data_IF_164550436904
#
_entry.id   IF_164550436904
#
_cell.length_a   1.000
_cell.length_b   1.000
_cell.length_c   1.000
_cell.angle_alpha   90.00
_cell.angle_beta   90.00
_cell.angle_gamma   90.00
#
_symmetry.space_group_name_H-M   'P 1'
#
loop_
_entity.id
_entity.type
_entity.pdbx_description
1 polymer ?
#
# COMPACT_ATOMS: atom_id res chain seq x y z
N UNK A 1 33.07 31.87 35.89
CA UNK A 1 31.91 32.03 35.59
C UNK A 1 32.14 31.77 34.11
N UNK A 2 32.40 30.68 34.00
CA UNK A 2 32.14 30.40 32.16
C UNK A 2 31.88 29.01 31.54
N UNK A 3 30.87 28.82 32.39
CA UNK A 3 30.16 27.37 32.45
C UNK A 3 28.95 27.71 32.01
N UNK A 4 28.06 28.61 32.21
CA UNK A 4 27.10 29.16 32.39
C UNK A 4 26.54 29.55 30.31
N UNK A 5 27.35 29.65 29.94
CA UNK A 5 26.96 30.66 28.50
C UNK A 5 27.27 28.83 27.45
N UNK A 6 27.82 27.74 27.61
CA UNK A 6 28.06 26.96 26.51
C UNK A 6 26.97 26.35 27.03
N UNK A 7 25.82 26.30 27.96
CA UNK A 7 24.49 25.71 27.55
C UNK A 7 23.36 26.48 26.90
N UNK A 8 23.49 27.36 26.70
CA UNK A 8 22.63 28.33 26.12
C UNK A 8 22.66 28.34 24.68
N UNK A 9 23.59 27.83 23.61
CA UNK A 9 23.86 27.48 22.76
C UNK A 9 23.45 26.69 22.12
N UNK A 10 23.29 25.43 22.88
CA UNK A 10 22.52 24.27 22.37
C UNK A 10 21.01 23.88 22.31
N UNK A 11 20.48 24.92 22.68
CA UNK A 11 18.73 25.34 22.55
C UNK A 11 18.38 25.70 21.41
N UNK A 12 19.65 26.24 20.94
CA UNK A 12 18.81 27.25 19.46
C UNK A 12 19.01 26.63 18.02
N UNK A 13 19.75 25.31 17.75
CA UNK A 13 19.83 24.86 17.14
C UNK A 13 19.17 24.06 16.42
N UNK A 14 17.43 23.79 17.48
CA UNK A 14 16.72 22.44 17.23
C UNK A 14 15.68 23.03 16.57
N UNK A 15 16.12 24.28 15.45
CA UNK A 15 15.23 24.24 14.25
C UNK A 15 15.52 23.50 12.89
N UNK A 16 14.70 21.94 13.32
CA UNK A 16 15.20 20.95 12.16
C UNK A 16 13.94 22.19 10.36
N UNK A 17 14.38 21.26 9.62
CA UNK A 17 13.76 22.11 8.62
C UNK A 17 12.01 21.75 8.91
N UNK A 18 10.97 23.09 9.13
CA UNK A 18 10.13 22.44 8.57
C UNK A 18 9.37 22.06 7.35
N UNK A 19 9.19 21.03 7.69
CA UNK A 19 8.63 20.18 6.15
C UNK A 19 7.24 20.85 6.05
N UNK A 20 7.09 21.35 4.76
CA UNK A 20 5.82 21.81 4.59
C UNK A 20 4.68 20.74 4.49
N UNK A 21 3.41 21.03 5.08
CA UNK A 21 2.60 20.11 5.02
C UNK A 21 2.49 19.50 3.74
N UNK A 22 2.48 18.44 3.30
CA UNK A 22 2.27 17.30 1.75
C UNK A 22 0.92 17.91 1.78
N UNK A 23 0.95 18.34 0.50
CA UNK A 23 -0.45 18.04 -0.57
C UNK A 23 -1.07 17.16 -0.47
N UNK A 24 -2.61 16.82 0.07
CA UNK A 24 -3.13 15.52 0.46
C UNK A 24 -3.73 15.41 -1.35
N UNK A 25 -3.94 16.10 -2.02
CA UNK A 25 -4.19 15.55 -3.57
C UNK A 25 -3.19 16.06 -4.75
N UNK A 26 -1.89 15.76 -3.88
CA UNK A 26 -1.20 15.80 -4.80
C UNK A 26 -0.66 14.09 -5.25
N UNK A 27 -0.39 14.06 -6.71
CA UNK A 27 -0.45 12.08 -7.25
C UNK A 27 0.91 11.44 -6.59
N UNK A 28 0.16 10.53 -6.60
CA UNK A 28 0.80 9.52 -5.92
C UNK A 28 0.96 8.26 -6.92
N UNK A 29 2.02 7.29 -6.79
CA UNK A 29 1.98 6.35 -8.24
C UNK A 29 2.00 5.17 -6.39
N UNK A 30 1.09 4.17 -6.77
CA UNK A 30 1.33 2.77 -5.61
C UNK A 30 1.63 1.65 -6.55
N UNK A 31 2.19 1.11 -6.74
CA UNK A 31 2.45 -0.32 -6.83
C UNK A 31 2.63 -1.46 -6.21
N UNK A 32 2.46 -2.43 -6.66
CA UNK A 32 2.55 -3.79 -5.67
C UNK A 32 2.80 -5.13 -6.80
N UNK A 33 2.27 -6.16 -5.96
CA UNK A 33 2.33 -7.41 -6.44
C UNK A 33 1.49 -8.22 -5.69
N UNK A 34 0.68 -8.76 -6.54
CA UNK A 34 -0.86 -9.95 -5.58
C UNK A 34 -0.58 -11.35 -5.73
N UNK A 35 -0.44 -11.76 -4.55
CA UNK A 35 -0.27 -13.42 -4.68
C UNK A 35 -0.99 -13.82 -4.27
N UNK A 36 -1.19 -15.26 -4.33
CA UNK A 36 -2.19 -16.16 -3.34
C UNK A 36 -1.57 -17.40 -3.31
N UNK A 37 -1.76 -18.17 -2.31
CA UNK A 37 -1.05 -19.36 -1.75
C UNK A 37 -2.15 -20.70 -2.43
N UNK A 38 -1.71 -21.51 -3.25
CA UNK A 38 -2.39 -22.70 -3.65
C UNK A 38 -1.74 -23.76 -3.42
N UNK A 39 -2.99 -24.71 -3.21
CA UNK A 39 -2.61 -26.17 -2.56
C UNK A 39 -3.34 -26.90 -4.00
N UNK A 40 -2.26 -28.28 -3.73
CA UNK A 40 -3.01 -29.40 -4.92
C UNK A 40 -3.97 -30.56 -4.36
N UNK A 41 -4.82 -31.12 -4.25
CA UNK A 41 -5.38 -32.12 -4.34
C UNK A 41 -4.87 -33.14 -4.28
N UNK A 42 -4.36 -33.79 -3.24
CA UNK A 42 -4.09 -35.42 -3.00
C UNK A 42 -5.25 -36.37 -2.74
N UNK A 43 -4.74 -37.85 -3.24
CA UNK A 43 -5.62 -39.32 -2.68
C UNK A 43 -5.73 -38.79 -1.69
N UNK A 44 -5.03 -38.78 -0.56
CA UNK A 44 -5.03 -38.01 0.77
C UNK A 44 -5.61 -36.94 1.50
N UNK A 45 -5.84 -36.06 0.45
CA UNK A 45 -6.04 -34.22 1.11
C UNK A 45 -5.87 -33.16 0.14
N UNK A 46 -5.75 -32.35 0.53
CA UNK A 46 -5.18 -31.05 0.21
C UNK A 46 -3.10 -31.30 0.56
N UNK A 47 -3.05 -30.98 -0.44
CA UNK A 47 -1.29 -30.93 -0.29
C UNK A 47 -0.54 -29.60 0.95
N UNK A 48 0.08 -30.53 1.92
CA UNK A 48 0.91 -30.28 2.75
C UNK A 48 1.84 -28.81 2.21
N UNK A 49 2.59 -29.35 0.50
CA UNK A 49 2.97 -28.49 0.10
C UNK A 49 2.56 -27.18 -0.56
N UNK A 50 2.83 -25.97 -0.38
CA UNK A 50 2.39 -24.57 -0.76
C UNK A 50 3.36 -23.68 -2.06
N UNK A 51 2.14 -23.81 -2.91
CA UNK A 51 2.08 -23.17 -4.10
C UNK A 51 2.12 -21.95 -4.14
N UNK A 52 2.46 -20.78 -4.15
CA UNK A 52 2.50 -19.22 -4.37
C UNK A 52 2.41 -18.98 -5.46
N UNK A 53 1.16 -18.58 -5.90
CA UNK A 53 0.73 -18.02 -7.56
C UNK A 53 0.51 -16.41 -7.56
N UNK A 54 0.82 -15.93 -8.94
CA UNK A 54 -0.10 -14.37 -8.57
C UNK A 54 -1.78 -14.38 -8.78
N UNK A 55 -1.76 -13.53 -8.48
CA UNK A 55 -3.48 -13.20 -8.19
C UNK A 55 -3.32 -12.21 -9.28
N UNK A 56 -3.94 -13.25 -10.50
CA UNK A 56 -4.35 -12.77 -12.23
C UNK A 56 -5.86 -11.98 -11.95
N UNK A 57 -6.18 -10.73 -12.49
CA UNK A 57 -6.94 -9.94 -13.58
C UNK A 57 -7.77 -9.85 -11.58
N UNK A 58 -7.29 -9.19 -10.77
CA UNK A 58 -8.03 -9.17 -9.47
C UNK A 58 -8.13 -7.62 -9.98
N UNK A 59 -9.29 -6.92 -8.93
CA UNK A 59 -9.34 -5.43 -9.19
C UNK A 59 -8.71 -5.11 -7.55
N UNK A 60 -8.12 -3.63 -7.97
CA UNK A 60 -7.27 -2.97 -6.80
C UNK A 60 -8.01 -1.97 -6.58
N UNK A 61 -8.43 -1.04 -5.93
CA UNK A 61 -8.73 -0.12 -5.07
C UNK A 61 -7.96 0.89 -3.86
N UNK A 62 -7.48 1.96 -4.29
CA UNK A 62 -6.91 3.07 -3.00
C UNK A 62 -8.01 3.49 -2.67
N UNK A 63 -7.95 3.53 -0.99
CA UNK A 63 -9.18 4.10 -0.52
C UNK A 63 -8.45 5.24 0.43
N UNK A 64 -9.01 6.10 0.69
CA UNK A 64 -9.22 7.24 1.77
C UNK A 64 -9.85 7.42 2.68
N UNK A 65 -10.25 7.33 4.01
CA UNK A 65 -10.93 7.29 5.11
C UNK A 65 -12.53 6.33 4.51
N UNK A 66 -12.13 5.11 3.50
CA UNK A 66 -13.12 4.11 3.49
C UNK A 66 -13.89 4.43 2.08
N UNK A 67 -13.38 5.41 1.47
CA UNK A 67 -13.94 5.66 0.17
C UNK A 67 -13.02 5.28 -0.72
N UNK A 68 -13.45 4.70 -2.19
CA UNK A 68 -12.31 4.46 -3.25
C UNK A 68 -12.20 6.13 -3.50
N UNK A 69 -10.93 6.22 -3.92
CA UNK A 69 -10.08 7.35 -4.58
C UNK A 69 -9.48 6.77 -5.76
N UNK A 70 -9.24 5.60 -5.99
CA UNK A 70 -8.17 5.47 -7.43
C UNK A 70 -8.34 3.85 -7.63
N UNK A 71 -8.83 3.44 -8.27
CA UNK A 71 -8.91 2.11 -9.37
C UNK A 71 -8.37 1.37 -10.26
N UNK A 72 -7.51 0.41 -10.18
CA UNK A 72 -6.88 -0.23 -11.09
C UNK A 72 -6.91 -2.05 -11.30
N UNK A 73 -6.12 -2.62 -12.04
CA UNK A 73 -6.36 -4.17 -12.24
C UNK A 73 -5.28 -4.97 -12.13
N UNK A 74 -4.91 -5.50 -11.27
CA UNK A 74 -3.21 -6.50 -11.75
C UNK A 74 -3.30 -7.25 -13.02
N UNK A 75 -2.43 -7.85 -13.56
CA UNK A 75 -1.75 -8.06 -14.59
C UNK A 75 -1.70 -9.41 -14.99
N UNK A 76 -0.93 -10.02 -15.91
CA UNK A 76 -1.20 -11.55 -15.58
C UNK A 76 0.23 -12.04 -14.66
N UNK A 77 0.99 -11.09 -14.45
CA UNK A 77 1.85 -11.46 -13.07
C UNK A 77 1.32 -11.22 -11.63
N UNK A 78 0.10 -10.62 -11.67
CA UNK A 78 -0.34 -10.11 -10.43
C UNK A 78 0.23 -8.59 -9.94
N UNK A 79 0.69 -7.64 -11.00
CA UNK A 79 1.18 -7.00 -10.74
C UNK A 79 -0.09 -6.11 -10.75
N UNK A 80 -0.01 -4.57 -10.26
CA UNK A 80 -0.41 -3.29 -10.40
C UNK A 80 0.37 -1.57 -10.21
N UNK A 81 -0.07 -1.10 -10.98
CA UNK A 81 -0.10 0.34 -10.73
C UNK A 81 -0.80 1.14 -11.02
N UNK A 82 -0.87 2.02 -9.66
CA UNK A 82 -2.08 2.87 -9.32
C UNK A 82 -1.48 4.31 -9.30
N UNK A 83 -2.00 5.23 -9.64
CA UNK A 83 -2.09 7.01 -9.72
C UNK A 83 -3.10 7.34 -8.98
N UNK A 84 -2.90 7.96 -7.79
CA UNK A 84 -3.96 8.06 -6.84
C UNK A 84 -3.77 9.08 -6.08
N UNK A 85 -4.86 10.30 -5.12
CA UNK A 85 -4.17 11.02 -4.29
C UNK A 85 -3.07 10.78 -2.72
N UNK A 86 -2.24 11.51 -2.39
CA UNK A 86 -1.28 11.01 -1.36
C UNK A 86 -2.15 10.96 -0.14
N UNK A 87 -3.67 11.29 -0.18
CA UNK A 87 -4.22 10.78 1.28
C UNK A 87 -4.93 9.22 0.93
N UNK A 88 -4.96 8.53 0.19
CA UNK A 88 -5.14 7.27 0.12
C UNK A 88 -4.01 6.61 1.04
N UNK A 89 -4.98 5.84 2.04
CA UNK A 89 -4.42 5.19 3.34
C UNK A 89 -4.16 3.74 3.71
N UNK A 90 -4.97 3.24 2.16
CA UNK A 90 -5.54 1.54 2.66
C UNK A 90 -5.61 1.34 0.46
N UNK A 91 -5.27 -0.21 0.62
CA UNK A 91 -5.54 -0.75 -0.60
C UNK A 91 -6.51 -2.34 -0.48
N UNK A 92 -7.08 -1.67 -1.01
CA UNK A 92 -8.25 -3.35 -1.12
C UNK A 92 -8.43 -3.95 -2.50
N UNK A 93 -7.81 -5.02 -2.35
CA UNK A 93 -7.68 -6.19 -3.36
C UNK A 93 -9.09 -6.98 -3.43
N UNK A 94 -9.81 -6.60 -4.27
CA UNK A 94 -11.17 -7.76 -4.49
C UNK A 94 -10.98 -8.17 -5.93
N UNK A 95 -12.10 -8.84 -5.79
CA UNK A 95 -12.40 -10.17 -7.31
C UNK A 95 -14.26 -9.51 -7.01
N UNK A 96 -14.41 -9.57 -8.34
CA UNK A 96 -15.74 -8.96 -8.91
C UNK A 96 -16.91 -10.35 -9.90
N UNK A 97 -17.89 -10.58 -9.34
CA UNK A 97 -18.87 -11.83 -10.06
C UNK A 97 -20.13 -11.26 -10.21
N UNK A 98 -20.63 -11.15 -11.48
CA UNK A 98 -21.87 -11.02 -11.56
C UNK A 98 -22.88 -11.99 -12.13
N UNK A 99 -23.79 -11.95 -10.94
CA UNK A 99 -24.71 -12.92 -11.02
C UNK A 99 -26.04 -12.42 -11.56
N UNK A 100 -26.19 -13.32 -12.62
CA UNK A 100 -27.43 -13.27 -13.43
C UNK A 100 -28.74 -13.96 -13.43
N UNK A 101 -29.58 -13.35 -13.06
CA UNK A 101 -31.11 -13.77 -12.12
C UNK A 101 -32.15 -14.10 -13.17
#
# INVERSE_FOLDING_TARGET
MRRAHLLLALALASCGPVRPPSDPEAPRQVTGQIVYESRHPTVQGASAEIEVRPARSVDVALLAGGEVVAEGRADAEGRFTIEGPARADTVRVYARTRVRG
#
